data_IF_853845022221
#
_entry.id   IF_853845022221
#
_cell.length_a   1.000
_cell.length_b   1.000
_cell.length_c   1.000
_cell.angle_alpha   90.00
_cell.angle_beta   90.00
_cell.angle_gamma   90.00
#
_symmetry.space_group_name_H-M   'P 1'
#
loop_
_entity.id
_entity.type
_entity.pdbx_description
1 polymer ?
#
# COMPACT_ATOMS: atom_id res chain seq x y z
N UNK A 1 -55.11 28.53 1.32
CA UNK A 1 -53.89 28.43 2.41
C UNK A 1 -53.65 27.02 1.88
N UNK A 2 -54.08 26.69 1.86
CA UNK A 2 -53.88 24.58 1.68
C UNK A 2 -53.21 24.38 0.40
N UNK A 3 -52.54 25.10 -0.43
CA UNK A 3 -51.99 24.72 -1.72
C UNK A 3 -50.50 25.78 -1.57
N UNK A 4 -50.50 26.76 -0.58
CA UNK A 4 -49.07 27.00 -0.11
C UNK A 4 -48.16 26.45 1.21
N UNK A 5 -49.06 26.12 1.46
CA UNK A 5 -48.52 24.93 2.94
C UNK A 5 -47.70 23.85 1.88
N UNK A 6 -48.45 23.26 0.70
CA UNK A 6 -47.85 22.53 0.22
C UNK A 6 -46.71 22.19 -0.49
N UNK A 7 -46.70 23.57 -1.29
CA UNK A 7 -45.11 24.20 -2.09
C UNK A 7 -43.78 24.27 -0.68
N UNK A 8 -44.34 25.25 0.54
CA UNK A 8 -43.36 25.32 1.16
C UNK A 8 -42.83 23.64 1.62
N UNK A 9 -43.34 22.91 1.86
CA UNK A 9 -43.27 21.23 2.54
C UNK A 9 -42.37 20.70 1.36
N UNK A 10 -42.59 21.11 -0.10
CA UNK A 10 -41.58 20.54 -0.82
C UNK A 10 -40.37 21.49 -1.20
N UNK A 11 -40.51 22.49 -0.73
CA UNK A 11 -39.05 23.59 -0.54
C UNK A 11 -37.94 23.11 -0.30
N UNK A 12 -38.66 22.49 1.59
CA UNK A 12 -38.03 22.37 2.54
C UNK A 12 -36.70 20.95 2.12
N UNK A 13 -38.03 19.80 1.73
CA UNK A 13 -37.34 18.24 1.61
C UNK A 13 -36.53 18.46 0.44
N UNK A 14 -36.30 19.57 -0.06
CA UNK A 14 -35.36 19.67 -1.49
C UNK A 14 -33.98 19.71 -0.65
N UNK A 15 -33.86 21.00 -0.12
CA UNK A 15 -32.74 21.44 0.74
C UNK A 15 -31.92 20.68 1.83
N UNK A 16 -32.78 19.56 2.43
CA UNK A 16 -32.10 18.31 3.40
C UNK A 16 -31.59 17.27 2.32
N UNK A 17 -30.77 17.10 0.76
CA UNK A 17 -30.76 16.99 0.19
C UNK A 17 -29.35 16.76 -0.37
N UNK A 18 -29.36 17.91 0.15
CA UNK A 18 -27.69 19.11 -0.46
C UNK A 18 -26.24 18.82 0.69
N UNK A 19 -26.60 17.83 1.72
CA UNK A 19 -26.09 17.54 2.82
C UNK A 19 -25.19 16.47 2.62
N UNK A 20 -25.22 16.03 0.83
CA UNK A 20 -24.18 14.90 1.19
C UNK A 20 -22.49 15.65 1.07
N UNK A 21 -21.99 14.89 1.86
CA UNK A 21 -20.40 15.51 2.34
C UNK A 21 -19.71 15.51 1.41
N UNK A 22 -19.10 17.04 1.26
CA UNK A 22 -17.15 17.34 0.55
C UNK A 22 -16.01 16.69 0.93
N UNK A 23 -16.14 15.82 2.45
CA UNK A 23 -15.28 15.52 3.02
C UNK A 23 -14.49 14.05 2.09
N UNK A 24 -15.46 13.04 0.81
CA UNK A 24 -14.81 12.12 0.17
C UNK A 24 -14.12 11.79 -0.49
N UNK A 25 -13.80 13.02 -0.95
CA UNK A 25 -13.09 13.47 -2.57
C UNK A 25 -11.45 14.10 -1.79
N UNK A 26 -11.63 13.75 -0.45
CA UNK A 26 -9.69 14.03 -0.07
C UNK A 26 -9.27 12.92 0.31
N UNK A 27 -10.00 11.76 0.43
CA UNK A 27 -9.64 10.42 1.02
C UNK A 27 -8.98 9.76 0.14
N UNK A 28 -8.13 9.22 0.26
CA UNK A 28 -7.18 7.59 -0.44
C UNK A 28 -6.50 6.97 0.78
N UNK A 29 -6.78 5.77 0.31
CA UNK A 29 -6.53 4.19 1.18
C UNK A 29 -5.39 3.87 0.51
N UNK A 30 -4.23 3.38 0.74
CA UNK A 30 -3.23 3.14 0.72
C UNK A 30 -2.71 1.63 1.26
N UNK A 31 -2.65 0.46 0.77
CA UNK A 31 -1.98 -1.08 1.25
C UNK A 31 -1.11 -0.95 1.21
N UNK A 32 -0.20 -1.08 2.60
CA UNK A 32 1.38 -1.65 2.73
C UNK A 32 1.64 -3.08 3.60
N UNK A 33 2.36 -3.27 3.43
CA UNK A 33 2.91 -4.29 4.26
C UNK A 33 3.44 -4.11 5.59
N UNK A 34 2.96 -4.83 6.79
CA UNK A 34 3.16 -4.59 8.26
C UNK A 34 4.58 -4.67 8.42
N UNK A 35 5.51 -3.45 8.96
CA UNK A 35 6.74 -3.62 9.26
C UNK A 35 7.64 -2.53 9.10
N UNK A 36 8.43 -1.97 9.41
CA UNK A 36 9.52 -0.57 8.73
C UNK A 36 8.70 0.14 8.47
N UNK A 37 7.92 0.04 7.36
CA UNK A 37 7.16 1.02 5.92
C UNK A 37 6.38 1.81 6.80
N UNK A 38 5.79 1.01 8.19
CA UNK A 38 4.26 2.23 8.63
C UNK A 38 4.43 3.32 9.29
N UNK A 39 6.17 2.83 9.71
CA UNK A 39 6.98 4.60 10.73
C UNK A 39 7.01 5.78 9.11
N UNK A 40 7.21 5.02 7.81
CA UNK A 40 7.76 6.07 6.57
C UNK A 40 6.29 6.74 6.17
N UNK A 41 4.85 5.53 6.30
CA UNK A 41 3.68 6.05 5.66
C UNK A 41 3.14 6.72 6.98
N UNK A 42 3.36 6.88 8.28
CA UNK A 42 2.73 7.99 9.06
C UNK A 42 3.52 9.16 8.66
N UNK A 43 4.58 9.39 8.55
CA UNK A 43 4.89 10.97 7.59
C UNK A 43 4.50 11.18 6.70
N UNK A 44 4.36 9.74 6.03
CA UNK A 44 3.47 10.03 4.58
C UNK A 44 1.87 10.86 4.70
N UNK A 45 1.22 10.68 5.79
CA UNK A 45 -0.07 10.61 6.56
C UNK A 45 0.13 12.37 6.23
N UNK A 46 0.86 12.91 7.38
CA UNK A 46 1.32 13.74 8.06
C UNK A 46 1.48 14.47 6.78
N UNK A 47 2.95 14.86 6.40
CA UNK A 47 2.40 15.77 5.14
C UNK A 47 1.73 15.94 3.82
N UNK A 48 1.06 14.88 3.82
CA UNK A 48 -0.16 14.68 2.87
C UNK A 48 -1.26 15.73 3.49
N UNK A 49 -1.68 15.58 4.83
CA UNK A 49 -2.67 16.43 5.34
C UNK A 49 -2.06 18.09 5.48
N UNK A 50 -1.13 17.91 5.71
CA UNK A 50 -0.37 19.60 6.01
C UNK A 50 0.19 19.94 4.80
N UNK A 51 0.62 19.92 3.86
CA UNK A 51 0.81 20.49 2.89
C UNK A 51 -0.05 20.25 1.48
N UNK A 52 -0.88 19.49 1.34
CA UNK A 52 -1.88 18.93 0.27
C UNK A 52 -3.43 18.57 0.52
N UNK A 53 -3.57 19.08 2.00
CA UNK A 53 -4.65 18.50 2.51
C UNK A 53 -5.53 17.63 1.62
N UNK A 54 -4.60 16.22 1.75
CA UNK A 54 -5.19 14.71 1.67
C UNK A 54 -4.90 14.28 2.41
N UNK A 55 -6.27 13.63 2.87
CA UNK A 55 -6.81 12.60 3.85
C UNK A 55 -6.22 11.18 3.46
N UNK A 56 -4.67 10.46 3.84
CA UNK A 56 -4.53 9.26 3.74
C UNK A 56 -4.63 8.17 4.47
N UNK A 57 -5.41 7.06 4.36
CA UNK A 57 -5.47 6.02 5.32
C UNK A 57 -4.76 5.15 5.00
N UNK A 58 -3.56 4.74 5.74
CA UNK A 58 -3.13 3.48 5.40
C UNK A 58 -3.79 2.44 6.16
N UNK A 59 -3.31 0.74 5.17
CA UNK A 59 -4.13 0.31 5.66
C UNK A 59 -2.66 -1.25 5.18
N UNK A 60 -3.08 -1.39 6.66
CA UNK A 60 -1.65 -2.78 6.41
C UNK A 60 -1.94 -4.33 6.69
N UNK A 61 -1.10 -4.97 5.43
CA UNK A 61 -1.20 -6.55 5.13
C UNK A 61 -0.42 -7.84 5.86
N UNK A 62 -0.53 -8.42 6.55
CA UNK A 62 0.90 -9.26 6.52
C UNK A 62 1.14 -10.04 5.73
N UNK A 63 0.81 -9.99 4.40
CA UNK A 63 1.12 -10.73 3.18
C UNK A 63 1.26 -10.17 2.11
N UNK A 64 2.16 -10.58 1.26
CA UNK A 64 2.28 -9.96 -0.03
C UNK A 64 1.41 -10.10 -1.46
N UNK A 65 0.08 -10.54 -1.00
CA UNK A 65 -0.79 -11.36 -1.73
C UNK A 65 -2.07 -10.32 -1.60
N UNK A 66 -2.88 -10.10 -0.50
CA UNK A 66 -4.10 -9.24 -0.33
C UNK A 66 -3.90 -7.76 -0.68
N UNK A 67 -2.84 -7.33 -0.36
CA UNK A 67 -2.51 -5.47 -0.89
C UNK A 67 -2.80 -5.13 -2.19
N UNK A 68 -2.49 -6.53 -3.47
CA UNK A 68 -2.55 -6.49 -4.73
C UNK A 68 -4.46 -7.41 -5.16
N UNK A 69 -5.16 -7.63 -4.00
CA UNK A 69 -6.26 -8.16 -4.38
C UNK A 69 -7.10 -7.05 -4.18
N UNK A 70 -6.67 -6.58 -2.62
CA UNK A 70 -7.74 -5.61 -2.16
C UNK A 70 -7.39 -4.15 -3.45
N UNK A 71 -6.90 -3.60 -4.10
CA UNK A 71 -6.61 -2.80 -4.53
C UNK A 71 -7.47 -3.26 -6.14
N UNK A 72 -6.99 -4.28 -6.55
CA UNK A 72 -8.20 -5.21 -7.43
C UNK A 72 -9.45 -4.66 -7.29
N UNK A 73 -10.08 -5.17 -6.17
CA UNK A 73 -11.53 -5.46 -5.78
C UNK A 73 -11.78 -3.85 -5.24
N UNK A 74 -11.50 -2.72 -5.40
CA UNK A 74 -11.10 -1.40 -4.82
C UNK A 74 -11.32 -1.46 -3.61
N UNK A 75 -11.07 -1.96 -2.67
CA UNK A 75 -11.21 -2.19 -1.48
C UNK A 75 -10.29 -0.83 -0.83
N UNK A 76 -8.89 -0.56 -1.58
CA UNK A 76 -7.77 0.28 -1.50
C UNK A 76 -8.29 1.24 -3.03
N UNK A 77 -7.57 2.44 -2.78
CA UNK A 77 -7.11 3.35 -3.85
C UNK A 77 -5.46 2.80 -4.51
N UNK A 78 -4.76 2.83 -4.07
CA UNK A 78 -3.23 2.47 -3.87
C UNK A 78 -2.77 1.24 -3.52
N UNK A 79 -1.54 0.88 -3.80
CA UNK A 79 -0.96 0.24 -2.81
C UNK A 79 0.76 0.46 -2.78
N UNK A 80 1.80 0.47 -2.29
CA UNK A 80 3.11 0.37 -1.90
C UNK A 80 3.59 -0.47 -1.24
N UNK A 81 4.05 -1.63 -1.12
CA UNK A 81 4.86 -2.29 -1.02
C UNK A 81 5.74 -3.30 -1.89
N UNK A 82 5.75 -3.25 -3.03
CA UNK A 82 6.05 -4.32 -3.90
C UNK A 82 7.43 -3.72 -4.99
N UNK A 83 8.53 -4.45 -5.38
CA UNK A 83 8.85 -4.38 -6.48
C UNK A 83 8.43 -4.42 -7.77
N UNK A 84 8.73 -3.57 -9.03
CA UNK A 84 8.37 -3.25 -10.26
C UNK A 84 8.39 -4.96 -10.93
N UNK A 85 9.39 -6.30 -10.85
CA UNK A 85 9.50 -7.05 -10.73
C UNK A 85 8.14 -8.25 -10.61
N UNK A 86 7.98 -8.05 -9.35
CA UNK A 86 7.19 -8.22 -8.43
C UNK A 86 5.51 -8.23 -8.97
N UNK A 87 5.16 -6.97 -9.20
CA UNK A 87 4.19 -6.55 -9.83
C UNK A 87 3.44 -7.19 -11.37
N UNK A 88 4.45 -7.07 -12.29
CA UNK A 88 4.61 -7.65 -13.49
C UNK A 88 4.26 -8.83 -13.15
N UNK A 89 5.19 -10.15 -12.32
CA UNK A 89 4.30 -11.31 -12.49
C UNK A 89 3.41 -11.22 -12.05
N UNK A 90 2.99 -10.95 -10.75
CA UNK A 90 1.76 -10.95 -10.19
C UNK A 90 0.27 -10.49 -11.80
N UNK A 91 0.21 -9.71 -12.39
CA UNK A 91 -0.47 -9.11 -13.20
C UNK A 91 -0.48 -10.01 -14.11
N UNK A 92 0.75 -10.97 -14.91
CA UNK A 92 0.69 -11.78 -15.25
C UNK A 92 -0.24 -13.17 -15.19
N UNK A 93 -0.21 -13.12 -14.01
CA UNK A 93 -0.77 -14.48 -13.23
C UNK A 93 -1.84 -14.31 -13.07
N UNK A 94 -2.17 -12.75 -12.64
CA UNK A 94 -3.90 -13.11 -12.04
C UNK A 94 -4.48 -12.13 -12.79
N UNK A 95 -4.07 -11.44 -13.76
CA UNK A 95 -4.68 -10.46 -14.96
C UNK A 95 -4.80 -8.75 -14.24
N UNK A 96 -4.14 -8.73 -13.29
CA UNK A 96 -4.68 -7.23 -12.57
C UNK A 96 -3.89 -6.47 -13.60
N UNK A 97 -4.79 -5.18 -13.62
CA UNK A 97 -4.60 -3.79 -14.56
C UNK A 97 -4.22 -2.94 -13.69
N UNK A 98 -3.22 -3.00 -13.14
CA UNK A 98 -2.29 -1.67 -12.42
C UNK A 98 -1.46 -0.64 -13.46
N UNK A 99 -1.65 0.22 -12.91
CA UNK A 99 -0.91 1.71 -13.45
C UNK A 99 0.34 1.71 -11.98
N UNK A 100 1.60 1.89 -12.65
CA UNK A 100 2.61 2.38 -11.64
C UNK A 100 2.62 3.90 -11.89
N UNK A 101 2.19 5.21 -10.48
CA UNK A 101 1.78 5.48 -10.63
C UNK A 101 3.16 6.71 -9.92
N UNK A 102 3.94 6.11 -9.29
CA UNK A 102 5.20 6.43 -8.40
C UNK A 102 6.26 5.29 -8.32
N UNK A 103 7.61 5.75 -7.85
CA UNK A 103 8.56 4.94 -7.24
C UNK A 103 8.14 5.68 -5.48
N UNK A 104 9.11 4.59 -4.37
CA UNK A 104 9.08 5.06 -3.45
C UNK A 104 10.21 5.15 -2.98
N UNK A 105 10.65 4.21 -2.23
CA UNK A 105 11.88 3.46 -1.48
C UNK A 105 12.14 2.31 -1.77
N UNK A 106 13.59 1.86 -1.51
CA UNK A 106 13.70 0.38 -1.62
C UNK A 106 14.83 -0.03 -0.66
N UNK A 107 14.60 -0.64 0.03
CA UNK A 107 15.28 -1.48 1.24
C UNK A 107 16.81 -2.24 0.50
N UNK A 108 17.95 -1.97 1.23
CA UNK A 108 18.90 -3.01 0.38
C UNK A 108 18.55 -4.47 1.23
N UNK A 109 19.15 -5.13 0.76
CA UNK A 109 19.32 -6.47 0.51
C UNK A 109 20.27 -7.02 1.82
N UNK A 110 20.65 -7.85 3.07
CA UNK A 110 21.40 -8.20 3.48
C UNK A 110 21.47 -9.35 4.50
N UNK A 111 22.62 -10.13 4.58
CA UNK A 111 22.60 -11.27 5.23
C UNK A 111 22.60 -11.22 6.71
N UNK A 112 21.95 -11.89 7.54
CA UNK A 112 21.88 -11.87 9.13
C UNK A 112 22.20 -12.99 9.76
N UNK A 113 23.15 -13.19 11.05
CA UNK A 113 23.36 -14.03 11.50
C UNK A 113 23.32 -14.04 12.80
N UNK A 114 22.75 -14.85 13.49
CA UNK A 114 22.78 -15.01 15.33
C UNK A 114 24.07 -15.89 15.87
N UNK A 115 24.81 -16.43 15.10
CA UNK A 115 25.50 -17.22 14.94
C UNK A 115 27.26 -17.03 14.98
N UNK A 116 27.82 -15.79 13.99
CA UNK A 116 28.93 -15.06 13.57
C UNK A 116 28.45 -14.08 13.28
N UNK A 117 29.71 -13.09 13.32
CA UNK A 117 29.52 -11.63 13.56
C UNK A 117 30.70 -11.53 12.43
N UNK A 118 31.15 -12.12 11.85
CA UNK A 118 31.71 -11.64 10.30
C UNK A 118 31.56 -12.96 9.51
N UNK A 119 31.82 -12.70 7.76
CA UNK A 119 31.49 -13.04 6.95
C UNK A 119 32.56 -14.11 6.73
N UNK A 120 33.93 -14.13 7.31
CA UNK A 120 35.27 -14.68 7.38
C UNK A 120 34.83 -15.64 8.81
N UNK A 121 34.05 -15.83 9.67
CA UNK A 121 33.83 -17.08 10.02
C UNK A 121 32.93 -17.66 9.76
N UNK A 122 32.34 -17.72 7.99
CA UNK A 122 31.25 -18.87 7.76
C UNK A 122 31.93 -20.09 7.10
N UNK A 123 31.42 -20.72 8.17
CA UNK A 123 32.23 -22.68 7.73
C UNK A 123 32.05 -23.24 6.51
N UNK A 124 33.00 -23.78 5.68
CA UNK A 124 33.01 -24.69 4.79
C UNK A 124 31.27 -25.35 4.85
N UNK A 125 30.54 -25.62 4.16
CA UNK A 125 29.48 -26.46 4.15
C UNK A 125 28.37 -25.51 4.98
N UNK A 126 28.41 -24.40 5.69
CA UNK A 126 27.09 -24.08 5.77
C UNK A 126 25.62 -23.71 5.10
N UNK A 127 24.35 -23.54 5.88
CA UNK A 127 23.73 -23.64 5.35
C UNK A 127 22.88 -22.26 5.50
N UNK A 128 22.90 -21.17 3.92
CA UNK A 128 22.22 -20.26 4.16
C UNK A 128 20.95 -20.34 4.09
N UNK A 129 19.91 -19.98 4.42
CA UNK A 129 18.52 -19.53 4.28
C UNK A 129 18.25 -18.27 3.03
N UNK A 130 17.41 -18.30 2.75
CA UNK A 130 17.15 -17.29 0.94
C UNK A 130 15.80 -17.22 0.93
N UNK A 131 15.17 -16.28 0.43
CA UNK A 131 13.38 -16.19 0.07
C UNK A 131 13.35 -16.88 -1.29
N UNK A 132 12.02 -17.66 -1.23
CA UNK A 132 11.82 -18.40 -2.49
C UNK A 132 10.80 -17.83 -3.01
N UNK A 133 10.67 -16.57 -2.98
CA UNK A 133 10.27 -15.06 -3.57
C UNK A 133 10.97 -14.97 -4.51
N UNK A 134 10.98 -15.17 -6.56
CA UNK A 134 11.32 -14.91 -7.48
C UNK A 134 12.37 -13.72 -7.83
N UNK A 135 11.74 -12.44 -7.40
CA UNK A 135 12.35 -11.42 -7.50
C UNK A 135 13.47 -10.60 -5.88
N UNK A 136 13.24 -11.43 -4.98
CA UNK A 136 13.99 -11.36 -3.67
C UNK A 136 14.95 -12.74 -3.83
N UNK A 137 14.76 -13.83 -4.68
CA UNK A 137 15.41 -15.10 -4.72
C UNK A 137 16.78 -14.34 -5.45
N UNK A 138 16.73 -13.70 -6.42
CA UNK A 138 17.47 -13.10 -7.85
C UNK A 138 18.33 -12.42 -6.79
N UNK A 139 17.91 -11.29 -6.35
CA UNK A 139 19.12 -10.40 -4.75
C UNK A 139 19.58 -10.91 -4.01
N UNK A 140 19.01 -12.20 -3.81
CA UNK A 140 19.57 -12.96 -2.39
C UNK A 140 21.04 -13.70 -3.19
N UNK A 141 20.97 -14.48 -4.15
CA UNK A 141 22.18 -15.16 -4.94
C UNK A 141 23.28 -13.88 -5.02
N UNK A 142 22.37 -12.66 -5.89
CA UNK A 142 23.50 -11.71 -5.90
C UNK A 142 24.24 -11.13 -5.15
N UNK A 143 23.92 -11.42 -3.73
CA UNK A 143 24.71 -10.59 -2.81
C UNK A 143 25.52 -11.79 -2.16
N UNK A 144 25.11 -13.51 -2.70
CA UNK A 144 26.04 -14.20 -2.09
C UNK A 144 27.77 -14.23 -3.22
N UNK A 145 27.48 -13.50 -3.90
CA UNK A 145 28.59 -13.87 -5.37
C UNK A 145 29.25 -13.20 -4.62
#
# INVERSE_FOLDING_TARGET
>A
MKKLFSLALIATSVALLSACSPDEDNKVKVAINTGPDEAIWKVVEQVAKDKYHLDVEVVSFNDYVLPNEALNNKDVDANAFQTLPYLEAQSKERGYKFAVVGKTFVFPIAAYSHRIKNISELPEGATVTISNETTTLGRSLLLLQ
#
